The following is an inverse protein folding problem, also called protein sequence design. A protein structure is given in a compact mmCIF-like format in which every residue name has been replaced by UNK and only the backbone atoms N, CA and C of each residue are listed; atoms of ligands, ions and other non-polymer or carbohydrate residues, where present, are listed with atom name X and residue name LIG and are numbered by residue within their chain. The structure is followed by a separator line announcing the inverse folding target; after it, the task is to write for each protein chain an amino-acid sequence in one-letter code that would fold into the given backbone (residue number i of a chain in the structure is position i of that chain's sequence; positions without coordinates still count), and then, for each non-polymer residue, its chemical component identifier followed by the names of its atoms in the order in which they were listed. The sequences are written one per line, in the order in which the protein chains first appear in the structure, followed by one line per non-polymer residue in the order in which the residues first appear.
data_IF_051689881919
#
_entry.id   IF_051689881919
#
_cell.length_a   1.000
_cell.length_b   1.000
_cell.length_c   1.000
_cell.angle_alpha   90.00
_cell.angle_beta   90.00
_cell.angle_gamma   90.00
#
_symmetry.space_group_name_H-M   'P 1'
#
loop_
_entity.id
_entity.type
_entity.pdbx_description
1 polymer ?
#
# COMPACT_ATOMS: atom_id res chain seq x y z
N UNK A 1 4.59 15.86 2.22
CA UNK A 1 3.17 15.79 2.35
C UNK A 1 3.15 14.66 1.11
N UNK A 2 3.25 13.21 1.67
CA UNK A 2 3.40 11.88 1.10
C UNK A 2 1.81 11.50 0.12
N UNK A 3 1.73 11.43 -0.86
CA UNK A 3 0.04 10.92 -1.71
C UNK A 3 -0.51 9.70 -1.20
N UNK A 4 -1.70 9.71 -1.27
CA UNK A 4 -2.23 8.39 -1.09
C UNK A 4 -1.46 7.22 -1.38
N UNK A 5 -1.41 7.73 -2.93
CA UNK A 5 -0.83 6.31 -2.89
C UNK A 5 0.62 6.24 -2.54
N UNK A 6 1.53 7.01 -2.53
CA UNK A 6 2.77 6.73 -1.76
C UNK A 6 2.09 6.04 -0.10
N UNK A 7 1.32 6.17 0.55
CA UNK A 7 1.39 5.97 1.45
C UNK A 7 0.27 4.56 1.65
N UNK A 8 -0.06 4.27 0.54
CA UNK A 8 -0.96 2.88 0.46
C UNK A 8 0.14 1.87 -0.29
N UNK A 9 1.05 1.92 -1.05
CA UNK A 9 2.36 1.56 -1.17
C UNK A 9 2.75 1.10 -0.07
N UNK A 10 3.47 1.95 0.95
CA UNK A 10 4.54 2.14 1.88
C UNK A 10 3.32 0.68 3.00
N UNK A 11 1.90 1.38 2.83
CA UNK A 11 1.71 0.06 3.65
C UNK A 11 1.74 -1.43 3.23
N UNK A 12 2.13 -1.19 2.16
CA UNK A 12 1.70 -2.94 1.62
C UNK A 12 2.56 -3.28 1.71
N UNK A 13 3.93 -2.74 1.66
CA UNK A 13 5.70 -3.29 1.96
C UNK A 13 5.47 -3.30 3.17
N UNK A 14 5.05 -2.50 4.17
CA UNK A 14 4.80 -2.96 5.46
C UNK A 14 3.98 -4.32 6.17
N UNK A 15 3.25 -4.72 5.49
CA UNK A 15 1.88 -5.98 5.23
C UNK A 15 2.54 -7.12 4.89
N UNK A 16 3.64 -7.01 4.17
CA UNK A 16 4.55 -7.99 3.77
C UNK A 16 5.71 -8.54 3.96
N UNK A 17 6.12 -7.53 4.96
CA UNK A 17 7.29 -7.70 5.59
C UNK A 17 7.54 -7.94 7.31
N UNK A 18 7.39 -9.49 7.51
CA UNK A 18 6.70 -9.74 9.26
C UNK A 18 8.02 -8.80 9.69
N UNK A 19 7.58 -8.58 10.60
CA UNK A 19 8.24 -7.83 11.95
C UNK A 19 7.33 -8.18 13.06
N UNK A 20 7.95 -8.77 14.65
CA UNK A 20 7.83 -9.07 15.29
C UNK A 20 6.92 -7.92 15.78
N UNK A 21 6.08 -8.11 15.66
CA UNK A 21 4.56 -6.65 16.70
C UNK A 21 4.70 -6.98 17.98
N UNK A 22 5.44 -6.12 19.09
CA UNK A 22 4.75 -6.36 20.32
C UNK A 22 3.63 -6.75 20.90
N UNK A 23 2.81 -6.47 19.95
CA UNK A 23 1.00 -7.44 20.22
C UNK A 23 0.94 -8.21 19.44
N UNK A 24 1.23 -8.69 18.57
CA UNK A 24 1.57 -9.82 17.83
C UNK A 24 0.21 -10.01 16.30
N UNK A 25 0.43 -8.43 16.02
CA UNK A 25 -0.98 -8.21 15.20
C UNK A 25 -0.15 -8.60 13.73
N UNK A 26 0.00 -9.65 13.20
CA UNK A 26 1.05 -9.50 11.99
C UNK A 26 0.45 -8.53 10.73
N UNK A 27 0.97 -8.11 9.62
CA UNK A 27 0.38 -7.44 8.78
C UNK A 27 -0.26 -6.34 9.35
N UNK A 28 0.19 -5.38 10.18
CA UNK A 28 -0.62 -4.40 10.65
C UNK A 28 0.60 -3.06 10.48
N UNK A 29 0.09 -1.56 11.13
CA UNK A 29 1.04 -0.54 10.44
C UNK A 29 0.32 0.83 11.46
N UNK A 30 1.13 1.45 12.08
CA UNK A 30 0.99 2.61 12.60
C UNK A 30 0.93 4.13 11.32
N UNK A 31 0.22 5.04 11.58
CA UNK A 31 -0.06 6.16 10.41
C UNK A 31 1.56 6.62 10.39
N UNK A 32 2.00 7.11 11.49
CA UNK A 32 3.21 7.62 10.61
C UNK A 32 4.77 6.52 10.56
N UNK A 33 4.28 5.36 10.51
CA UNK A 33 5.56 4.43 10.05
C UNK A 33 5.12 4.26 8.64
N UNK A 34 3.88 4.87 7.83
CA UNK A 34 3.76 4.44 6.47
C UNK A 34 3.87 6.22 5.86
N UNK A 35 4.45 7.48 6.93
CA UNK A 35 4.46 8.64 6.43
C UNK A 35 3.10 9.23 5.95
N UNK A 36 2.33 8.70 7.02
CA UNK A 36 0.46 9.55 6.81
C UNK A 36 0.59 10.42 7.92
N UNK A 37 -0.11 11.53 7.94
CA UNK A 37 -0.97 12.01 8.89
C UNK A 37 -2.25 11.60 9.66
N UNK A 38 -2.87 12.01 10.64
CA UNK A 38 -3.91 11.48 11.40
C UNK A 38 -4.85 11.89 10.43
N UNK A 39 -4.80 13.30 9.17
CA UNK A 39 -5.97 13.51 8.60
C UNK A 39 -6.06 12.48 7.40
N UNK A 40 -4.88 11.84 6.68
CA UNK A 40 -4.72 11.27 5.64
C UNK A 40 -5.65 9.87 6.20
N UNK A 41 -5.35 8.80 7.29
CA UNK A 41 -5.82 7.89 7.94
C UNK A 41 -7.20 8.27 7.78
N UNK A 42 -7.56 9.24 8.22
CA UNK A 42 -8.84 9.70 8.42
C UNK A 42 -9.67 9.38 7.00
N UNK A 43 -9.29 10.11 5.95
CA UNK A 43 -9.48 9.98 4.63
C UNK A 43 -9.27 8.77 3.84
N UNK A 44 -8.67 7.87 4.27
CA UNK A 44 -8.23 6.47 3.39
C UNK A 44 -9.29 5.85 4.28
N UNK A 45 -9.75 5.61 5.35
CA UNK A 45 -10.94 5.32 6.20
C UNK A 45 -11.96 5.71 5.59
N UNK A 46 -12.50 6.80 5.41
CA UNK A 46 -13.83 7.20 4.78
C UNK A 46 -13.79 6.07 3.23
N UNK A 47 -12.81 6.51 2.38
CA UNK A 47 -12.59 5.92 1.20
C UNK A 47 -12.89 4.17 1.27
N UNK A 48 -12.95 3.76 2.60
CA UNK A 48 -12.75 2.49 3.27
C UNK A 48 -11.06 1.82 2.64
N UNK A 49 -10.07 1.98 1.67
CA UNK A 49 -8.78 2.41 1.53
C UNK A 49 -8.36 0.88 2.78
N UNK A 50 -8.23 1.54 3.70
CA UNK A 50 -8.08 0.77 5.06
C UNK A 50 -8.76 0.66 6.14
N UNK A 51 -8.81 0.16 6.84
CA UNK A 51 -9.38 -0.30 8.30
C UNK A 51 -8.66 -0.13 9.60
N UNK A 52 -9.44 -0.44 10.23
CA UNK A 52 -8.67 -0.04 11.95
C UNK A 52 -8.62 -1.59 12.84
N UNK A 53 -7.80 -2.14 12.69
CA UNK A 53 -7.48 -3.46 13.06
C UNK A 53 -7.72 -3.62 14.71
N UNK A 54 -6.66 -2.74 15.56
CA UNK A 54 -6.51 -2.64 16.89
C UNK A 54 -6.79 -0.94 16.67
N UNK A 55 -7.17 -0.72 18.18
CA UNK A 55 -7.24 0.94 18.72
C UNK A 55 -7.24 0.62 20.39
N UNK A 56 -6.36 1.47 20.68
CA UNK A 56 -6.11 1.68 22.38
C UNK A 56 -6.15 2.99 22.52
N UNK A 57 -5.54 3.12 24.10
CA UNK A 57 -5.41 5.25 24.07
C UNK A 57 -4.45 5.72 23.63
N UNK A 58 -3.19 5.01 23.19
CA UNK A 58 -1.83 5.14 23.07
C UNK A 58 -1.47 4.65 21.40
N UNK A 59 -2.18 3.44 20.60
CA UNK A 59 -1.45 2.95 19.43
C UNK A 59 -3.06 2.84 18.81
N UNK A 60 -3.07 3.19 17.49
CA UNK A 60 -4.18 2.74 15.99
C UNK A 60 -3.54 1.74 15.06
N UNK A 61 -3.88 1.10 14.92
CA UNK A 61 -3.24 0.07 14.06
C UNK A 61 -4.08 -0.17 12.63
N UNK A 62 -3.75 0.07 11.47
CA UNK A 62 -4.32 -0.07 10.44
C UNK A 62 -3.61 -1.07 9.15
N UNK A 63 -4.60 -1.72 8.64
CA UNK A 63 -4.41 -2.63 7.51
C UNK A 63 -5.36 -2.20 6.36
N UNK A 64 -4.26 -2.63 5.19
CA UNK A 64 -5.23 -2.47 3.54
C UNK A 64 -6.41 -3.42 3.79
N UNK A 65 -7.66 -2.96 3.17
CA UNK A 65 -8.47 -3.41 3.16
C UNK A 65 -8.42 -4.34 1.71
N UNK A 66 -9.24 -5.50 0.72
CA UNK A 66 -9.14 -5.81 -0.17
C UNK A 66 -9.45 -4.71 -0.93
N UNK A 67 -10.15 -3.71 -0.81
CA UNK A 67 -10.21 -2.19 -2.13
C UNK A 67 -9.29 -1.59 -2.03
N UNK A 68 -8.24 -1.50 -1.12
CA UNK A 68 -6.95 -0.99 -1.07
C UNK A 68 -5.97 -1.67 -1.85
N UNK A 69 -5.93 -2.93 -1.58
CA UNK A 69 -4.84 -3.77 -2.02
C UNK A 69 -5.27 -3.62 -3.31
N UNK A 70 -6.64 -3.93 -4.19
CA UNK A 70 -6.67 -4.25 -5.29
C UNK A 70 -6.12 -2.32 -6.42
N UNK A 71 -6.60 -1.95 -5.28
CA UNK A 71 -5.92 -0.37 -5.84
C UNK A 71 -4.47 -0.09 -5.96
N UNK A 72 -3.59 -0.61 -5.52
CA UNK A 72 -2.15 -0.68 -4.51
C UNK A 72 -1.38 -1.53 -6.09
N UNK A 73 -2.36 -2.66 -6.25
CA UNK A 73 -1.96 -3.59 -7.28
C UNK A 73 -2.34 -3.46 -8.84
N UNK A 74 -3.55 -2.33 -8.89
CA UNK A 74 -3.33 -2.17 -10.57
C UNK A 74 -2.28 -0.62 -10.51
N UNK A 75 -2.68 0.01 -9.78
CA UNK A 75 -1.15 1.26 -9.98
C UNK A 75 -0.04 0.57 -10.03
N UNK A 76 0.59 -0.13 -9.48
CA UNK A 76 1.77 -1.05 -8.96
C UNK A 76 1.83 -1.73 -11.05
N UNK A 77 0.87 -2.12 -11.60
CA UNK A 77 0.65 -3.41 -13.09
C UNK A 77 0.77 -1.55 -13.89
N UNK A 78 0.16 -0.75 -13.89
CA UNK A 78 0.53 0.41 -14.33
C UNK A 78 1.67 0.98 -14.98
N UNK A 79 2.10 0.97 -13.31
CA UNK A 79 3.68 1.76 -13.81
C UNK A 79 4.71 0.49 -14.41
N UNK A 80 4.93 -0.76 -13.84
CA UNK A 80 5.36 -1.98 -14.55
C UNK A 80 5.06 -1.64 -16.07
N UNK A 81 4.09 -1.51 -16.30
CA UNK A 81 3.90 -1.41 -18.60
C UNK A 81 4.48 -0.18 -18.90
N UNK A 82 4.23 0.69 -18.45
CA UNK A 82 5.28 2.05 -18.64
C UNK A 82 6.59 2.15 -18.56
N UNK A 83 6.88 0.92 -17.86
CA UNK A 83 8.46 0.54 -17.60
C UNK A 83 9.08 -0.02 -18.78
N UNK A 84 8.54 -0.87 -19.36
CA UNK A 84 8.92 -1.99 -20.67
C UNK A 84 8.80 -1.37 -21.61
N UNK A 85 10.16 -1.07 -22.10
CA UNK A 85 11.02 0.27 -23.39
C UNK A 85 10.19 -0.63 -24.22
N UNK A 86 10.29 0.32 -25.38
CA UNK A 86 9.45 0.07 -26.72
C UNK A 86 10.37 -0.84 -27.22
N UNK A 87 11.83 -1.22 -27.51
CA UNK A 87 12.82 -1.84 -28.46
C UNK A 87 12.26 -2.70 -28.06
N UNK A 88 11.99 -3.51 -26.86
CA UNK A 88 11.79 -5.01 -26.11
C UNK A 88 10.17 -5.53 -26.84
N UNK A 89 9.71 -4.85 -27.05
CA UNK A 89 7.96 -5.10 -27.74
C UNK A 89 8.41 -5.67 -28.93
N UNK A 90 9.30 -4.64 -29.81
CA UNK A 90 9.55 -4.85 -31.03
C UNK A 90 10.62 -6.18 -31.13
N UNK A 91 11.37 -6.42 -30.65
CA UNK A 91 12.37 -7.64 -30.69
C UNK A 91 11.18 -8.47 -30.72
N UNK A 92 10.03 -8.86 -29.86
CA UNK A 92 9.61 -9.61 -29.60
C UNK A 92 8.90 -10.00 -30.59
N UNK A 93 8.51 -9.07 -31.43
CA UNK A 93 7.38 -8.97 -32.78
C UNK A 93 8.64 -9.41 -33.62
N UNK A 94 9.43 -9.99 -33.58
CA UNK A 94 10.69 -10.33 -34.57
C UNK A 94 10.36 -11.39 -34.65
N UNK A 95 10.55 -12.29 -33.81
CA UNK A 95 10.34 -13.42 -33.80
C UNK A 95 9.63 -14.76 -33.70
N UNK A 96 8.37 -13.87 -34.90
CA UNK A 96 6.86 -14.65 -35.70
C UNK A 96 7.10 -14.30 -36.65
#
# INVERSE_FOLDING_TARGET
MSTDMDILLQAEEREKAPRADRLGIDGSWEWFSVGATKADCTRLLAERLIEIIHRNTQITKYRLTEKGRKLVWATSMENQMEAIPASNVLEAMSLI
#
